data_IF_023454042086
#
_entry.id   IF_023454042086
#
_cell.length_a   1.000
_cell.length_b   1.000
_cell.length_c   1.000
_cell.angle_alpha   90.00
_cell.angle_beta   90.00
_cell.angle_gamma   90.00
#
_symmetry.space_group_name_H-M   'P 1'
#
loop_
_entity.id
_entity.type
_entity.pdbx_description
1 polymer ?
#
# COMPACT_ATOMS: atom_id res chain seq x y z
N UNK A 1 -32.06 50.09 24.56
CA UNK A 1 -32.88 50.83 25.53
C UNK A 1 -33.92 51.53 24.18
N UNK A 2 -34.88 51.69 25.18
CA UNK A 2 -35.83 53.08 24.46
C UNK A 2 -36.42 53.93 25.45
N UNK A 3 -37.37 54.65 25.29
CA UNK A 3 -37.80 55.67 26.38
C UNK A 3 -37.80 55.22 27.98
N UNK A 4 -37.07 56.07 28.58
CA UNK A 4 -36.85 55.95 30.16
C UNK A 4 -36.10 54.69 30.27
N UNK A 5 -35.16 54.53 29.99
CA UNK A 5 -34.18 53.21 30.11
C UNK A 5 -34.83 52.40 30.53
N UNK A 6 -35.72 51.76 29.59
CA UNK A 6 -36.41 50.68 29.74
C UNK A 6 -35.54 49.78 28.29
N UNK A 7 -35.66 48.23 28.75
CA UNK A 7 -34.65 47.28 27.31
C UNK A 7 -35.69 46.73 26.29
N UNK A 8 -35.07 46.03 25.20
CA UNK A 8 -36.13 45.92 24.23
C UNK A 8 -37.13 45.35 24.41
N UNK A 9 -36.88 44.11 25.01
CA UNK A 9 -38.02 43.27 25.77
C UNK A 9 -38.96 43.66 26.51
N UNK A 10 -39.07 44.65 27.32
CA UNK A 10 -39.67 45.78 27.79
C UNK A 10 -40.80 46.22 27.09
N UNK A 11 -40.62 46.48 25.92
CA UNK A 11 -41.15 47.54 25.57
C UNK A 11 -41.94 46.36 24.21
N UNK A 12 -41.32 44.99 23.82
CA UNK A 12 -41.90 44.22 22.86
C UNK A 12 -43.18 44.31 23.09
N UNK A 13 -44.08 44.45 21.59
CA UNK A 13 -45.81 44.26 21.53
C UNK A 13 -45.98 43.68 21.01
N UNK A 14 -45.24 42.73 20.65
CA UNK A 14 -45.58 41.42 19.45
C UNK A 14 -45.50 40.40 20.29
N UNK A 15 -45.46 39.91 21.80
CA UNK A 15 -45.62 38.89 22.46
C UNK A 15 -47.28 38.77 22.78
N UNK A 16 -47.77 37.75 22.56
CA UNK A 16 -49.36 38.23 22.92
C UNK A 16 -49.57 37.36 24.40
N UNK A 17 -48.91 36.32 24.70
CA UNK A 17 -48.84 35.62 25.73
C UNK A 17 -48.41 35.84 26.88
N UNK A 18 -49.35 36.55 28.15
CA UNK A 18 -48.27 36.77 29.37
C UNK A 18 -47.21 35.69 30.08
N UNK A 19 -47.77 34.17 30.22
CA UNK A 19 -46.69 33.82 29.89
C UNK A 19 -45.49 33.60 29.75
N UNK A 20 -45.76 33.48 27.83
CA UNK A 20 -44.45 33.45 27.19
C UNK A 20 -43.76 35.14 27.51
N UNK A 21 -44.30 36.59 27.71
CA UNK A 21 -44.18 37.78 28.46
C UNK A 21 -42.98 37.04 29.83
N UNK A 22 -43.80 36.52 30.46
CA UNK A 22 -43.23 36.28 32.02
C UNK A 22 -41.83 35.41 31.62
N UNK A 23 -41.81 34.56 30.63
CA UNK A 23 -40.81 33.59 30.29
C UNK A 23 -39.68 34.31 29.99
N UNK A 24 -39.72 35.36 28.48
CA UNK A 24 -38.78 35.95 28.49
C UNK A 24 -37.84 37.26 28.80
N UNK A 25 -39.08 37.56 29.64
CA UNK A 25 -38.55 38.64 31.16
C UNK A 25 -37.78 38.18 32.08
N UNK A 26 -37.62 36.28 32.32
CA UNK A 26 -36.56 36.04 33.43
C UNK A 26 -35.85 35.29 32.62
N UNK A 27 -35.64 35.06 31.04
CA UNK A 27 -34.70 33.99 30.45
C UNK A 27 -33.22 34.65 30.85
N UNK A 28 -32.57 33.96 31.36
CA UNK A 28 -30.81 34.30 31.18
C UNK A 28 -30.59 35.62 32.03
N UNK A 29 -31.62 35.94 33.18
CA UNK A 29 -30.86 37.54 34.12
C UNK A 29 -31.84 36.70 35.50
N UNK A 30 -30.27 36.81 35.91
CA UNK A 30 -30.44 36.69 37.63
C UNK A 30 -30.24 37.95 38.64
N UNK A 31 -31.06 37.86 39.67
CA UNK A 31 -30.84 39.08 40.58
C UNK A 31 -29.05 39.33 40.83
N UNK A 32 -28.13 38.65 40.70
CA UNK A 32 -26.82 38.91 40.42
C UNK A 32 -26.40 39.24 39.14
N UNK A 33 -27.58 39.32 37.89
CA UNK A 33 -26.80 40.49 36.80
C UNK A 33 -27.01 41.62 36.74
N UNK A 34 -25.59 42.43 36.45
CA UNK A 34 -25.38 43.59 36.33
C UNK A 34 -24.96 44.28 34.83
N UNK A 35 -24.63 45.60 35.30
CA UNK A 35 -23.74 46.28 33.93
C UNK A 35 -23.03 45.51 33.35
N UNK A 36 -22.01 45.07 34.51
CA UNK A 36 -20.38 44.26 34.36
C UNK A 36 -20.34 42.75 34.19
N UNK A 37 -21.97 42.54 34.10
CA UNK A 37 -22.29 40.82 33.43
C UNK A 37 -21.64 40.97 31.95
N UNK A 38 -21.48 39.25 31.35
CA UNK A 38 -20.96 39.46 30.32
C UNK A 38 -22.44 39.07 29.38
N UNK A 39 -22.61 40.13 27.81
CA UNK A 39 -23.60 39.37 27.32
C UNK A 39 -23.25 38.43 26.10
N UNK A 40 -23.83 37.62 25.22
CA UNK A 40 -23.73 36.80 24.54
C UNK A 40 -23.19 37.42 23.31
N UNK A 41 -22.85 37.75 22.06
CA UNK A 41 -22.78 37.96 21.14
C UNK A 41 -22.77 37.39 19.82
N UNK A 42 -23.68 37.10 19.04
CA UNK A 42 -23.78 36.58 18.12
C UNK A 42 -23.26 37.36 16.35
N UNK A 43 -23.02 36.37 15.99
CA UNK A 43 -23.03 37.11 14.09
C UNK A 43 -23.22 36.57 13.48
N UNK A 44 -24.36 37.63 12.37
CA UNK A 44 -25.11 37.18 11.28
C UNK A 44 -24.26 36.07 10.45
N UNK A 45 -24.65 34.95 10.39
CA UNK A 45 -24.21 34.05 8.92
C UNK A 45 -23.83 34.23 8.12
N UNK A 46 -24.93 35.47 7.40
CA UNK A 46 -24.81 35.63 5.96
C UNK A 46 -23.51 36.70 5.49
N UNK A 47 -23.29 36.53 4.12
CA UNK A 47 -21.58 36.76 4.32
C UNK A 47 -21.20 38.52 4.05
N UNK A 48 -22.81 39.28 3.25
CA UNK A 48 -22.63 40.43 2.92
C UNK A 48 -23.09 41.30 4.19
N UNK A 49 -24.08 40.55 5.49
CA UNK A 49 -23.91 41.33 6.64
C UNK A 49 -22.95 41.55 8.07
N UNK A 50 -22.53 40.01 8.58
CA UNK A 50 -21.65 40.00 9.18
C UNK A 50 -22.17 40.76 10.27
N UNK A 51 -23.28 41.06 10.64
CA UNK A 51 -23.23 42.41 11.98
C UNK A 51 -23.11 41.02 13.05
N UNK A 52 -22.73 41.92 14.05
CA UNK A 52 -23.00 41.08 15.45
C UNK A 52 -24.45 42.25 16.30
N UNK A 53 -24.60 41.04 17.04
CA UNK A 53 -25.71 41.65 17.88
C UNK A 53 -25.95 40.58 19.16
N UNK A 54 -26.69 41.29 20.22
CA UNK A 54 -26.98 40.44 21.34
C UNK A 54 -27.61 39.50 21.46
N UNK A 55 -27.41 38.11 22.13
CA UNK A 55 -28.72 36.77 22.24
C UNK A 55 -29.08 36.96 23.57
N UNK A 56 -30.34 37.24 24.10
CA UNK A 56 -30.25 36.65 25.59
C UNK A 56 -30.86 35.57 25.70
N UNK A 57 -31.42 34.83 24.79
CA UNK A 57 -32.21 33.17 24.59
C UNK A 57 -31.15 32.53 23.84
N UNK A 58 -29.76 31.99 24.24
CA UNK A 58 -28.70 31.34 23.91
C UNK A 58 -29.44 29.65 23.96
N UNK A 59 -30.22 29.17 24.80
CA UNK A 59 -30.55 27.74 24.41
C UNK A 59 -31.66 27.39 22.96
N UNK A 60 -32.03 28.78 22.99
CA UNK A 60 -33.48 28.57 21.70
C UNK A 60 -32.32 29.05 20.73
N UNK A 61 -31.28 29.22 20.45
CA UNK A 61 -30.48 29.51 19.27
C UNK A 61 -30.01 28.03 18.75
N UNK A 62 -30.87 27.10 18.14
CA UNK A 62 -30.36 26.14 17.61
C UNK A 62 -29.89 25.90 15.93
N UNK A 63 -30.09 26.91 15.15
CA UNK A 63 -29.86 27.22 14.14
C UNK A 63 -29.17 28.15 13.62
N UNK A 64 -28.52 28.39 12.53
CA UNK A 64 -27.34 29.10 12.21
C UNK A 64 -27.89 30.67 11.96
N UNK A 65 -26.71 31.46 13.33
CA UNK A 65 -27.36 32.74 13.10
C UNK A 65 -27.63 33.38 12.36
N UNK A 66 -28.36 34.42 12.32
CA UNK A 66 -29.02 35.74 11.30
C UNK A 66 -29.66 36.26 12.03
N UNK A 67 -29.32 37.97 11.93
CA UNK A 67 -30.04 38.97 12.34
C UNK A 67 -31.50 38.86 11.71
N UNK A 68 -32.25 39.94 12.85
CA UNK A 68 -33.70 40.28 12.28
C UNK A 68 -33.90 40.76 11.09
N UNK A 69 -33.13 41.62 10.42
CA UNK A 69 -33.30 41.74 8.88
C UNK A 69 -33.11 41.02 8.13
N UNK A 70 -31.74 39.86 8.24
CA UNK A 70 -31.87 38.97 7.46
C UNK A 70 -32.47 37.80 7.47
N UNK A 71 -33.30 37.85 8.65
CA UNK A 71 -34.58 36.84 8.50
C UNK A 71 -35.94 37.26 8.02
N UNK A 72 -36.24 38.70 8.44
CA UNK A 72 -36.83 39.25 7.95
C UNK A 72 -37.19 39.28 6.16
N UNK A 73 -36.36 39.12 5.87
CA UNK A 73 -36.09 39.30 4.07
C UNK A 73 -36.67 41.02 3.87
N UNK A 74 -36.42 41.72 4.94
CA UNK A 74 -36.38 43.08 4.88
C UNK A 74 -36.10 43.99 3.59
N UNK A 75 -36.66 44.66 2.45
CA UNK A 75 -35.87 45.30 1.59
C UNK A 75 -34.87 46.64 2.35
N UNK A 76 -34.89 46.61 3.16
CA UNK A 76 -33.87 47.59 4.28
C UNK A 76 -33.13 47.00 4.97
N UNK A 77 -31.49 47.26 4.45
CA UNK A 77 -30.57 46.66 5.16
C UNK A 77 -30.23 46.86 6.70
N UNK A 78 -29.52 45.81 7.55
CA UNK A 78 -29.57 46.03 8.64
C UNK A 78 -28.61 47.78 9.08
N UNK A 79 -29.32 48.48 10.31
CA UNK A 79 -28.63 49.09 10.55
C UNK A 79 -27.64 49.35 11.19
N UNK A 80 -26.19 49.13 10.50
CA UNK A 80 -25.10 48.82 10.98
C UNK A 80 -24.30 49.64 11.03
N UNK A 81 -23.43 50.07 12.36
CA UNK A 81 -22.17 50.66 12.08
C UNK A 81 -20.92 49.88 12.40
N UNK A 82 -19.86 50.52 11.64
CA UNK A 82 -18.50 49.42 11.80
C UNK A 82 -17.53 50.34 12.93
N UNK A 83 -16.60 49.24 13.84
CA UNK A 83 -15.74 49.59 14.88
C UNK A 83 -14.57 50.37 14.23
N UNK A 84 -14.01 51.48 14.37
CA UNK A 84 -12.97 51.88 14.51
C UNK A 84 -11.41 51.24 14.73
N UNK A 85 -11.83 50.10 15.70
CA UNK A 85 -10.85 49.62 16.50
C UNK A 85 -10.55 48.17 15.76
N UNK A 86 -11.64 47.52 15.79
CA UNK A 86 -12.11 45.92 15.55
C UNK A 86 -12.61 45.36 14.03
N UNK A 87 -13.14 46.69 13.37
CA UNK A 87 -13.67 46.69 12.45
C UNK A 87 -15.11 45.57 12.14
N UNK A 88 -15.52 45.21 13.48
CA UNK A 88 -16.55 44.62 13.74
C UNK A 88 -17.89 45.37 13.38
N UNK A 89 -18.99 44.87 12.38
CA UNK A 89 -20.18 45.83 12.13
C UNK A 89 -21.21 45.25 13.18
N UNK A 90 -21.62 46.50 14.06
CA UNK A 90 -23.00 46.20 15.38
C UNK A 90 -23.84 47.11 14.38
N UNK A 91 -25.19 46.10 15.07
CA UNK A 91 -26.23 46.41 14.98
C UNK A 91 -26.41 47.82 15.84
N UNK A 92 -26.69 48.90 15.17
CA UNK A 92 -27.09 50.06 16.12
C UNK A 92 -27.79 50.89 15.33
N UNK A 93 -29.37 50.92 15.48
CA UNK A 93 -30.23 51.15 14.78
C UNK A 93 -30.00 52.79 15.12
N UNK A 94 -30.38 53.34 13.88
CA UNK A 94 -30.63 55.27 13.99
C UNK A 94 -31.49 56.06 15.14
N UNK A 95 -32.53 55.47 15.30
CA UNK A 95 -32.94 55.91 16.22
C UNK A 95 -32.75 55.89 17.69
N UNK A 96 -31.78 54.85 17.60
CA UNK A 96 -30.68 54.76 19.23
C UNK A 96 -29.34 56.07 19.47
N UNK A 97 -29.28 56.22 18.18
CA UNK A 97 -28.21 57.06 18.08
C UNK A 97 -28.56 58.69 18.63
N UNK A 98 -27.32 59.45 19.07
CA UNK A 98 -27.21 60.28 19.32
C UNK A 98 -27.04 61.44 18.41
N UNK A 99 -27.83 62.60 18.68
CA UNK A 99 -27.36 63.40 17.13
C UNK A 99 -26.17 63.51 17.25
N UNK A 100 -25.75 64.00 18.14
CA UNK A 100 -23.96 63.93 17.52
C UNK A 100 -22.85 62.75 17.32
N UNK A 101 -23.86 61.92 16.88
CA UNK A 101 -23.30 60.13 16.48
C UNK A 101 -22.19 60.75 15.14
N UNK A 102 -21.15 59.85 15.61
CA UNK A 102 -20.13 59.88 14.23
C UNK A 102 -19.68 58.63 14.26
N UNK A 103 -20.27 57.97 12.77
CA UNK A 103 -19.92 56.30 12.72
C UNK A 103 -18.71 56.40 12.19
N UNK A 104 -18.00 57.52 11.85
CA UNK A 104 -16.21 57.33 12.21
C UNK A 104 -15.37 57.28 13.60
N UNK A 105 -15.78 57.38 14.42
CA UNK A 105 -15.12 57.42 15.60
C UNK A 105 -16.13 56.27 16.68
N UNK A 106 -16.80 55.59 16.02
CA UNK A 106 -17.53 54.71 16.87
C UNK A 106 -16.56 53.56 17.50
N UNK A 107 -16.60 53.29 18.37
CA UNK A 107 -15.81 51.91 19.35
C UNK A 107 -16.61 50.92 19.73
N UNK A 108 -16.88 50.04 19.34
CA UNK A 108 -17.90 48.77 19.93
C UNK A 108 -17.73 48.59 21.41
N UNK A 109 -19.04 47.83 22.44
CA UNK A 109 -18.33 48.07 23.55
C UNK A 109 -17.34 47.12 23.59
N UNK A 110 -17.46 45.79 22.85
CA UNK A 110 -16.16 44.72 23.81
C UNK A 110 -14.70 45.57 23.48
N UNK A 111 -14.63 45.93 22.28
CA UNK A 111 -13.52 47.16 22.63
C UNK A 111 -12.94 48.00 23.63
N UNK A 112 -14.07 48.37 24.03
CA UNK A 112 -14.35 49.53 25.29
C UNK A 112 -13.56 48.81 26.22
N UNK A 113 -14.11 47.87 26.55
CA UNK A 113 -14.22 46.97 27.48
C UNK A 113 -12.04 46.16 27.37
N UNK A 114 -11.77 46.33 26.45
CA UNK A 114 -10.43 45.97 25.96
C UNK A 114 -10.56 44.10 25.72
N UNK A 115 -11.32 43.99 25.34
CA UNK A 115 -11.08 42.31 24.70
C UNK A 115 -10.61 42.42 23.59
N UNK A 116 -9.61 41.11 22.86
CA UNK A 116 -9.29 41.14 21.89
C UNK A 116 -10.43 40.29 21.01
N UNK A 117 -10.44 41.10 19.80
CA UNK A 117 -11.72 40.90 18.74
C UNK A 117 -11.19 40.30 17.02
N UNK A 118 -9.52 40.51 17.20
CA UNK A 118 -9.35 39.81 16.05
C UNK A 118 -8.31 38.41 16.39
N UNK A 119 -8.42 37.67 15.23
CA UNK A 119 -7.92 36.41 15.34
C UNK A 119 -6.82 36.36 14.11
N UNK A 120 -5.52 36.01 14.83
CA UNK A 120 -4.65 35.04 13.68
C UNK A 120 -5.20 34.20 12.85
N UNK A 121 -5.08 33.87 11.38
CA UNK A 121 -5.41 33.31 10.70
C UNK A 121 -3.99 32.67 9.48
N UNK A 122 -3.81 31.60 9.61
CA UNK A 122 -2.97 31.31 8.58
C UNK A 122 -3.65 30.90 7.37
N UNK A 123 -3.31 31.24 6.23
CA UNK A 123 -4.21 30.98 5.07
C UNK A 123 -3.24 30.69 3.49
N UNK A 124 -3.89 30.77 2.38
CA UNK A 124 -2.75 30.65 1.45
C UNK A 124 -3.68 31.70 0.19
N UNK A 125 -3.13 32.31 -0.49
CA UNK A 125 -3.30 32.62 -1.48
C UNK A 125 -4.44 32.05 -2.51
N UNK A 126 -4.21 30.55 -2.55
CA UNK A 126 -5.61 29.74 -3.17
C UNK A 126 -6.66 29.95 -2.32
N UNK A 127 -6.80 29.65 -1.01
CA UNK A 127 -7.76 29.98 -0.04
C UNK A 127 -7.97 31.29 -0.25
N UNK A 128 -7.75 32.35 -0.55
CA UNK A 128 -7.91 33.48 -0.26
C UNK A 128 -8.94 33.81 -1.83
N UNK A 129 -7.88 33.12 -2.93
CA UNK A 129 -8.43 34.01 -4.36
C UNK A 129 -10.30 33.32 -3.94
N UNK A 130 -11.17 32.21 -3.37
CA UNK A 130 -12.15 31.54 -3.30
C UNK A 130 -13.24 33.23 -3.28
N UNK A 131 -12.34 34.11 -2.67
CA UNK A 131 -13.59 35.36 -2.18
C UNK A 131 -12.89 36.33 -2.76
N UNK A 132 -11.69 36.31 -3.29
CA UNK A 132 -11.05 37.53 -4.08
C UNK A 132 -10.62 37.57 -5.36
N UNK A 133 -11.09 36.55 -5.42
CA UNK A 133 -10.53 35.79 -7.44
C UNK A 133 -8.70 36.02 -7.00
N UNK A 134 -8.00 35.77 -7.99
CA UNK A 134 -7.04 35.56 -8.01
C UNK A 134 -6.45 36.68 -8.91
N UNK A 135 -6.77 37.76 -9.11
CA UNK A 135 -6.89 38.97 -9.87
C UNK A 135 -5.72 40.01 -9.21
N UNK A 136 -5.75 39.94 -7.84
CA UNK A 136 -4.91 40.88 -6.24
C UNK A 136 -3.61 40.11 -6.73
N UNK A 137 -3.55 39.13 -7.09
CA UNK A 137 -2.00 38.12 -7.24
C UNK A 137 -1.21 38.57 -8.62
N UNK A 138 -2.35 37.71 -9.45
CA UNK A 138 -1.78 37.94 -10.92
C UNK A 138 -3.25 38.14 -12.04
N UNK A 139 -3.08 38.92 -12.90
CA UNK A 139 -3.94 38.59 -13.64
C UNK A 139 -3.43 39.18 -15.07
N UNK A 140 -4.04 38.73 -16.43
CA UNK A 140 -3.90 39.42 -17.83
C UNK A 140 -4.54 40.44 -17.78
N UNK A 141 -4.09 41.67 -18.08
CA UNK A 141 -4.88 42.63 -18.55
C UNK A 141 -5.79 42.62 -19.77
N UNK A 142 -5.78 41.79 -20.57
CA UNK A 142 -6.70 41.72 -21.70
C UNK A 142 -7.61 40.45 -21.64
N UNK A 143 -7.52 40.21 -20.76
CA UNK A 143 -8.44 38.99 -20.24
C UNK A 143 -8.20 38.57 -18.45
N UNK A 144 -9.43 39.68 -17.87
CA UNK A 144 -8.72 39.52 -16.14
C UNK A 144 -9.72 38.40 -15.87
N UNK A 145 -10.23 37.39 -16.33
CA UNK A 145 -11.42 36.32 -16.00
C UNK A 145 -10.34 35.27 -15.92
N UNK A 146 -9.29 35.32 -16.34
CA UNK A 146 -8.54 33.85 -16.90
C UNK A 146 -7.34 34.00 -15.77
N UNK A 147 -7.39 33.06 -15.30
CA UNK A 147 -5.92 32.70 -13.91
C UNK A 147 -4.44 32.55 -15.08
N UNK A 148 -3.59 32.91 -15.29
CA UNK A 148 -2.79 31.86 -16.10
C UNK A 148 -1.72 30.91 -15.68
N UNK A 149 -1.61 31.13 -14.28
CA UNK A 149 -0.71 30.50 -13.67
C UNK A 149 -1.61 29.31 -12.53
N UNK A 150 -1.75 28.13 -13.46
CA UNK A 150 -2.94 27.31 -12.99
C UNK A 150 -2.12 25.57 -12.67
N UNK A 151 -0.85 25.46 -12.01
CA UNK A 151 -0.14 24.36 -11.50
C UNK A 151 0.11 23.71 -12.59
N UNK A 152 0.06 24.38 -14.06
CA UNK A 152 0.51 23.74 -14.90
C UNK A 152 2.27 24.34 -15.46
N UNK A 153 3.20 23.60 -16.44
CA UNK A 153 4.06 24.14 -16.83
C UNK A 153 3.92 25.93 -17.25
N UNK A 154 4.57 26.85 -17.26
CA UNK A 154 4.72 27.88 -17.92
C UNK A 154 4.95 27.90 -19.60
N UNK A 155 5.44 26.75 -20.16
CA UNK A 155 5.21 26.54 -21.47
C UNK A 155 3.91 26.41 -22.18
N UNK A 156 3.13 25.28 -20.78
CA UNK A 156 1.60 24.60 -21.57
C UNK A 156 0.40 26.44 -21.44
N UNK A 157 0.79 27.09 -20.04
CA UNK A 157 0.51 28.67 -19.92
C UNK A 157 0.22 29.30 -21.23
N UNK A 158 1.87 29.61 -21.73
CA UNK A 158 2.17 30.19 -22.23
C UNK A 158 1.61 30.43 -23.83
N UNK A 159 1.48 28.48 -24.30
CA UNK A 159 1.33 28.23 -25.56
C UNK A 159 -0.13 28.36 -25.47
N UNK A 160 -0.95 28.50 -24.55
CA UNK A 160 -2.74 28.66 -24.84
C UNK A 160 -3.23 30.22 -24.82
N UNK A 161 -2.28 31.07 -23.94
CA UNK A 161 -2.56 32.26 -23.98
C UNK A 161 -1.92 33.31 -25.00
N UNK A 162 -1.42 32.35 -25.80
CA UNK A 162 -0.48 33.68 -26.74
C UNK A 162 0.88 34.06 -26.60
N UNK A 163 1.97 34.10 -27.47
CA UNK A 163 2.82 34.33 -27.07
C UNK A 163 3.36 35.93 -27.19
N UNK A 164 2.17 36.22 -27.77
CA UNK A 164 2.04 38.05 -28.30
C UNK A 164 1.73 38.66 -27.04
N UNK A 165 3.14 39.91 -26.63
CA UNK A 165 2.85 40.73 -25.91
C UNK A 165 2.83 39.93 -24.65
N UNK A 166 3.10 38.97 -24.09
CA UNK A 166 2.64 37.94 -22.75
C UNK A 166 3.37 38.79 -21.63
N UNK A 167 4.57 39.16 -21.77
CA UNK A 167 4.97 39.78 -20.45
C UNK A 167 4.00 41.06 -20.32
N UNK A 168 4.13 41.75 -21.56
CA UNK A 168 3.41 43.63 -20.63
C UNK A 168 2.23 42.93 -20.72
N UNK A 169 0.80 42.00 -20.88
CA UNK A 169 0.03 42.28 -20.83
C UNK A 169 -0.26 41.51 -18.92
N UNK A 170 0.84 40.48 -18.78
CA UNK A 170 0.58 39.42 -17.47
C UNK A 170 0.97 40.69 -16.42
N UNK A 171 0.26 40.75 -15.37
CA UNK A 171 0.57 41.71 -14.24
C UNK A 171 0.65 40.79 -12.75
N UNK A 172 1.86 40.98 -12.21
CA UNK A 172 1.99 40.64 -10.87
C UNK A 172 1.49 41.44 -9.93
N UNK A 173 0.97 41.28 -8.64
CA UNK A 173 0.60 42.34 -7.50
C UNK A 173 -0.03 43.67 -8.10
N UNK A 174 -1.09 43.53 -9.05
CA UNK A 174 -1.68 44.84 -9.90
C UNK A 174 -2.40 45.27 -8.24
N UNK A 175 -2.65 46.91 -8.54
CA UNK A 175 -2.72 48.13 -7.74
C UNK A 175 -3.95 47.86 -7.31
N UNK A 176 -4.47 47.95 -5.71
CA UNK A 176 -5.53 47.62 -5.40
C UNK A 176 -6.13 48.69 -4.65
N UNK A 177 -7.70 49.16 -4.24
CA UNK A 177 -8.05 50.10 -3.79
C UNK A 177 -8.81 49.54 -2.92
N UNK A 178 -9.08 48.62 -2.55
CA UNK A 178 -9.62 47.43 -1.04
C UNK A 178 -9.14 46.45 -0.24
N UNK A 179 -8.97 46.38 0.54
CA UNK A 179 -8.31 44.71 1.34
C UNK A 179 -8.88 43.92 1.01
N UNK A 180 -7.94 42.75 1.54
CA UNK A 180 -8.29 41.43 0.90
C UNK A 180 -9.54 41.02 2.29
N UNK A 181 -10.40 40.11 1.43
CA UNK A 181 -10.86 39.52 2.68
C UNK A 181 -11.28 38.34 2.59
N UNK A 182 -11.45 37.72 3.69
CA UNK A 182 -11.54 36.28 3.95
C UNK A 182 -12.89 36.12 5.41
N UNK A 183 -13.91 34.92 4.90
CA UNK A 183 -15.19 35.01 5.08
C UNK A 183 -15.99 36.36 5.42
N UNK A 184 -15.86 37.15 4.33
CA UNK A 184 -16.13 38.77 3.92
C UNK A 184 -15.91 39.41 5.45
N UNK A 185 -15.22 39.10 5.92
CA UNK A 185 -13.97 40.10 6.97
C UNK A 185 -12.97 40.69 6.17
N UNK A 186 -12.51 41.83 6.11
CA UNK A 186 -11.06 42.45 5.72
C UNK A 186 -9.89 42.37 6.21
N UNK A 187 -9.38 41.09 5.69
CA UNK A 187 -7.70 41.28 6.56
C UNK A 187 -6.82 42.76 6.72
N UNK A 188 -6.99 42.87 7.73
CA UNK A 188 -6.20 43.83 8.38
C UNK A 188 -4.26 44.69 8.05
N UNK A 189 -3.78 42.68 7.91
CA UNK A 189 -2.65 43.35 7.57
C UNK A 189 -2.28 42.90 6.04
N UNK A 190 -3.25 43.57 5.16
CA UNK A 190 -3.44 42.75 3.45
C UNK A 190 -2.08 43.73 3.01
N UNK A 191 -1.51 44.52 3.10
CA UNK A 191 -0.37 45.11 2.55
C UNK A 191 0.89 44.44 2.60
N UNK A 192 1.03 44.95 4.24
CA UNK A 192 2.52 44.21 4.99
C UNK A 192 2.52 42.24 4.04
N UNK A 193 1.10 41.23 4.12
CA UNK A 193 1.16 40.07 3.26
C UNK A 193 1.32 40.41 1.88
N UNK A 194 0.93 41.07 1.53
CA UNK A 194 1.16 41.35 -0.23
C UNK A 194 2.75 41.67 -0.67
N UNK A 195 3.40 42.70 0.81
CA UNK A 195 4.44 42.95 0.64
C UNK A 195 5.86 41.65 0.63
N UNK A 196 5.18 40.82 1.67
CA UNK A 196 5.74 39.79 2.27
C UNK A 196 5.71 38.58 1.09
N UNK A 197 4.64 38.43 -0.15
CA UNK A 197 4.73 37.19 -1.06
C UNK A 197 5.40 38.49 -2.11
N UNK A 198 5.89 39.79 -2.36
CA UNK A 198 6.28 40.19 -3.41
C UNK A 198 7.88 40.17 -3.40
N UNK A 199 8.59 40.15 -1.45
CA UNK A 199 9.73 40.03 -1.37
C UNK A 199 10.08 38.17 -1.35
N UNK A 200 9.08 37.20 -1.17
CA UNK A 200 9.19 36.07 -1.77
C UNK A 200 9.63 35.64 -3.26
N UNK A 201 8.48 36.52 -3.83
CA UNK A 201 9.08 36.06 -5.04
C UNK A 201 10.09 36.75 -5.79
N UNK A 202 10.50 38.06 -5.42
CA UNK A 202 11.67 38.77 -6.00
C UNK A 202 12.85 37.93 -5.51
N UNK A 203 13.17 37.39 -4.07
CA UNK A 203 13.98 36.36 -3.73
C UNK A 203 14.03 35.05 -4.18
N UNK A 204 13.28 34.72 -4.94
CA UNK A 204 13.04 33.21 -5.60
C UNK A 204 12.98 32.56 -4.29
N UNK A 205 12.50 32.93 -2.87
CA UNK A 205 12.70 31.50 -1.85
C UNK A 205 10.79 31.04 -2.10
N UNK A 206 10.74 29.92 -2.24
CA UNK A 206 9.64 28.95 -1.13
C UNK A 206 9.94 29.15 0.11
N UNK A 207 9.08 29.10 0.63
CA UNK A 207 8.67 28.75 2.02
C UNK A 207 8.76 27.62 2.06
N UNK A 208 9.83 27.03 3.14
CA UNK A 208 9.84 25.51 3.48
C UNK A 208 9.08 25.48 4.81
N UNK A 209 8.34 24.09 4.99
CA UNK A 209 7.41 23.65 5.99
C UNK A 209 7.98 22.62 6.85
N UNK A 210 7.14 22.43 8.04
CA UNK A 210 7.67 21.59 8.93
C UNK A 210 6.63 20.40 9.08
N UNK A 211 7.70 18.94 8.74
CA UNK A 211 7.42 17.65 9.34
C UNK A 211 6.04 17.81 10.11
N UNK A 212 5.14 17.52 10.73
CA UNK A 212 4.78 17.45 12.16
C UNK A 212 5.18 16.30 12.99
N UNK A 213 5.80 15.08 11.96
CA UNK A 213 6.74 14.30 13.16
C UNK A 213 8.15 14.26 13.54
N UNK A 214 8.51 14.35 12.39
CA UNK A 214 9.88 14.75 12.44
C UNK A 214 10.71 16.08 12.90
N UNK A 215 9.72 17.21 12.56
CA UNK A 215 9.95 18.57 12.70
C UNK A 215 11.52 18.88 11.76
N UNK A 216 11.75 18.40 10.95
CA UNK A 216 12.56 19.17 9.42
C UNK A 216 12.10 19.70 8.99
N UNK A 217 12.76 20.49 8.20
CA UNK A 217 11.86 20.94 7.05
C UNK A 217 11.73 20.53 5.56
N UNK A 218 10.91 20.65 4.90
CA UNK A 218 10.66 20.16 3.16
C UNK A 218 9.94 21.39 3.10
N UNK A 219 9.89 21.27 1.48
CA UNK A 219 8.74 21.82 0.15
C UNK A 219 7.33 21.10 0.66
N UNK A 220 6.33 22.39 0.76
CA UNK A 220 4.88 21.79 0.96
C UNK A 220 4.60 20.82 0.30
N UNK A 221 5.07 21.01 -1.37
CA UNK A 221 4.60 19.72 -2.17
C UNK A 221 5.29 17.87 -1.75
N UNK A 222 6.48 18.27 -0.86
CA UNK A 222 7.10 17.07 -0.24
C UNK A 222 6.50 16.54 0.24
N UNK A 223 5.49 16.92 1.69
CA UNK A 223 4.95 16.37 2.65
C UNK A 223 3.77 15.83 2.25
N UNK A 224 3.06 14.97 2.84
CA UNK A 224 1.67 14.26 2.43
C UNK A 224 1.06 14.21 3.62
N UNK A 225 -0.71 14.13 3.18
CA UNK A 225 -1.30 13.80 4.72
C UNK A 225 -1.11 12.94 5.47
N UNK A 226 -1.09 13.02 7.22
CA UNK A 226 -0.69 12.20 7.49
C UNK A 226 -1.37 10.26 7.71
N UNK A 227 -3.07 11.05 7.92
CA UNK A 227 -3.73 9.73 7.28
C UNK A 227 -5.14 9.83 6.43
N UNK A 228 -4.74 11.03 5.42
CA UNK A 228 -6.15 11.10 4.33
C UNK A 228 -7.44 11.24 4.93
N UNK A 229 -7.80 11.38 6.24
CA UNK A 229 -8.96 11.48 6.60
C UNK A 229 -9.66 13.47 6.58
N UNK A 230 -10.54 13.27 6.14
CA UNK A 230 -10.99 14.48 6.40
C UNK A 230 -11.04 15.18 8.05
N UNK A 231 -10.13 16.68 7.73
CA UNK A 231 -10.32 17.12 9.06
C UNK A 231 -9.39 16.94 10.06
N UNK A 232 -8.11 15.60 9.49
CA UNK A 232 -6.85 15.59 9.94
C UNK A 232 -6.22 16.73 9.14
N UNK A 233 -5.50 17.82 9.50
CA UNK A 233 -4.66 18.86 8.98
C UNK A 233 -3.39 18.50 9.42
N UNK A 234 -2.59 17.40 9.63
CA UNK A 234 -1.39 17.30 9.72
C UNK A 234 -0.56 16.68 8.80
N UNK A 235 0.65 17.11 8.10
CA UNK A 235 1.45 16.88 7.36
C UNK A 235 2.85 16.25 7.69
N UNK A 236 3.26 15.40 7.10
CA UNK A 236 4.22 14.39 7.23
C UNK A 236 5.04 13.82 6.05
N UNK A 237 6.48 13.88 6.19
CA UNK A 237 7.66 13.53 4.96
C UNK A 237 7.01 12.23 4.92
N UNK A 238 7.15 11.43 3.44
CA UNK A 238 7.40 10.36 3.03
C UNK A 238 8.01 9.54 4.30
N UNK A 239 9.50 9.95 4.29
CA UNK A 239 10.45 8.95 5.64
C UNK A 239 9.65 8.71 7.04
N UNK A 240 8.74 9.75 7.31
CA UNK A 240 7.61 9.49 8.61
C UNK A 240 6.44 8.51 8.43
N UNK A 241 5.94 9.26 7.11
CA UNK A 241 5.16 7.75 6.36
C UNK A 241 5.31 6.60 7.06
N UNK A 242 6.62 6.07 6.19
CA UNK A 242 7.41 4.72 6.40
C UNK A 242 7.93 4.48 7.29
N UNK A 243 8.40 4.83 8.41
CA UNK A 243 8.73 4.66 9.38
C UNK A 243 7.40 4.28 10.40
N UNK A 244 6.71 5.44 10.53
CA UNK A 244 5.08 4.95 10.93
C UNK A 244 4.18 3.71 10.72
N UNK A 245 3.95 3.52 9.33
CA UNK A 245 2.93 2.57 8.96
C UNK A 245 3.82 1.61 8.66
N UNK A 246 4.98 1.75 8.14
CA UNK A 246 5.76 0.56 7.31
C UNK A 246 6.73 0.17 8.45
N UNK A 247 6.11 0.21 9.96
CA UNK A 247 6.73 -0.05 10.87
C UNK A 247 6.49 -1.33 11.71
N UNK A 248 4.97 -1.94 10.86
CA UNK A 248 4.46 -3.51 10.93
C UNK A 248 4.96 -4.29 9.28
N UNK A 249 5.94 -5.01 10.46
CA UNK A 249 5.94 -5.80 8.50
C UNK A 249 5.94 -7.18 9.17
N UNK A 250 6.21 -8.12 7.93
CA UNK A 250 5.38 -9.57 8.12
C UNK A 250 7.12 -10.11 9.16
N UNK A 251 6.11 -11.42 9.60
CA UNK A 251 7.11 -12.12 10.77
C UNK A 251 7.49 -11.29 12.20
N UNK A 252 7.11 -10.12 12.50
CA UNK A 252 7.24 -9.30 13.45
C UNK A 252 6.18 -8.75 14.79
N UNK A 253 6.04 -8.14 15.37
CA UNK A 253 5.44 -8.21 16.53
C UNK A 253 4.56 -6.50 15.88
N UNK A 254 3.07 -6.95 15.79
CA UNK A 254 2.35 -5.83 15.24
C UNK A 254 2.02 -4.47 16.62
N UNK A 255 2.57 -3.61 16.13
CA UNK A 255 2.41 -2.18 16.65
C UNK A 255 1.12 -1.51 16.49
N UNK A 256 0.13 -2.15 17.35
CA UNK A 256 -1.14 -1.64 17.25
C UNK A 256 -1.34 0.16 17.04
N UNK A 257 -0.32 0.90 17.87
CA UNK A 257 -0.32 2.15 18.11
C UNK A 257 -0.01 2.80 16.48
N UNK A 258 0.99 1.93 15.72
CA UNK A 258 1.28 2.60 14.18
C UNK A 258 0.14 2.28 13.62
N UNK A 259 -1.31 0.96 13.94
CA UNK A 259 -2.28 1.08 12.67
C UNK A 259 -3.35 2.30 12.87
N UNK A 260 -3.24 3.46 13.30
CA UNK A 260 -4.01 4.58 13.98
C UNK A 260 -2.98 6.02 13.22
N UNK A 261 -3.72 6.69 12.73
CA UNK A 261 -2.52 8.02 12.70
C UNK A 261 -2.03 8.53 13.90
N UNK A 262 -0.85 9.24 14.05
CA UNK A 262 0.34 9.35 15.17
C UNK A 262 -0.72 10.72 15.66
N UNK A 263 -1.83 11.62 14.86
CA UNK A 263 -2.19 12.60 15.59
C UNK A 263 -3.84 12.73 15.96
N UNK A 264 -4.34 12.16 14.88
CA UNK A 264 -5.79 11.88 15.11
C UNK A 264 -6.48 10.52 15.56
N UNK A 265 -5.18 9.84 16.00
CA UNK A 265 -5.66 8.71 16.30
C UNK A 265 -6.37 7.50 15.55
N UNK A 266 -7.44 7.96 14.70
CA UNK A 266 -8.41 8.02 13.73
C UNK A 266 -7.87 6.20 12.83
N UNK A 267 -8.15 5.57 12.25
CA UNK A 267 -7.88 4.44 11.06
C UNK A 267 -7.52 5.60 9.65
N UNK A 268 -6.09 5.17 9.16
CA UNK A 268 -6.18 6.25 8.11
C UNK A 268 -7.00 5.71 6.92
N UNK A 269 -7.38 6.46 5.69
CA UNK A 269 -7.21 6.31 4.52
C UNK A 269 -6.84 4.36 3.68
N UNK A 270 -7.75 3.48 3.25
CA UNK A 270 -6.65 2.22 2.46
C UNK A 270 -5.85 2.96 1.29
N UNK A 271 -6.21 4.05 0.81
CA UNK A 271 -5.24 4.36 0.09
C UNK A 271 -3.89 4.81 0.51
N UNK A 272 -3.71 5.73 2.17
CA UNK A 272 -2.65 5.70 2.82
C UNK A 272 -1.81 4.58 2.93
N UNK A 273 -2.75 3.41 3.66
CA UNK A 273 -2.53 2.36 4.00
C UNK A 273 -1.67 1.05 3.19
N UNK A 274 -2.37 1.62 1.68
CA UNK A 274 -1.40 0.46 0.86
C UNK A 274 -0.18 1.08 0.01
N UNK A 275 -0.06 2.08 0.16
CA UNK A 275 0.94 2.78 -0.40
C UNK A 275 2.48 3.45 0.72
N UNK A 276 1.90 3.05 2.13
CA UNK A 276 2.70 3.45 3.14
C UNK A 276 3.09 1.88 4.14
N UNK A 277 2.02 1.33 4.06
CA UNK A 277 1.93 0.36 5.01
C UNK A 277 2.26 -1.58 5.06
N UNK A 278 2.89 -1.08 4.31
CA UNK A 278 4.56 -2.58 3.41
C UNK A 278 3.15 -3.72 3.59
N UNK A 279 1.54 -4.06 3.28
CA UNK A 279 1.27 -4.93 3.02
C UNK A 279 0.22 -5.17 4.27
N UNK A 280 0.44 -4.42 5.11
CA UNK A 280 -0.94 -4.10 6.64
C UNK A 280 -1.95 -4.34 6.19
N UNK A 281 -2.56 -3.73 5.38
CA UNK A 281 -4.33 -3.69 5.11
C UNK A 281 -4.57 -5.12 4.31
N UNK A 282 -3.46 -5.58 3.93
CA UNK A 282 -3.80 -7.40 3.50
C UNK A 282 -3.52 -8.60 4.57
N UNK A 283 -3.47 -7.92 5.71
CA UNK A 283 -2.96 -9.05 7.15
C UNK A 283 -4.46 -9.27 7.62
N UNK A 284 -4.96 -10.99 7.42
CA UNK A 284 -6.01 -11.48 7.92
C UNK A 284 -6.49 -11.35 9.18
N UNK A 285 -7.61 -10.88 9.79
CA UNK A 285 -7.70 -10.94 11.35
C UNK A 285 -7.00 -9.57 12.26
N UNK A 286 -6.50 -8.61 11.05
CA UNK A 286 -5.85 -7.65 12.16
C UNK A 286 -6.65 -6.90 12.89
N UNK A 287 -7.73 -6.89 12.76
CA UNK A 287 -9.14 -6.64 13.78
C UNK A 287 -8.80 -6.89 15.24
N UNK A 288 -8.33 -7.70 14.99
CA UNK A 288 -8.87 -8.68 16.54
C UNK A 288 -7.88 -7.87 17.20
N UNK A 289 -6.82 -7.86 16.87
CA UNK A 289 -4.62 -6.81 17.51
C UNK A 289 -5.73 -5.38 17.83
N UNK A 290 -6.54 -4.60 17.28
CA UNK A 290 -7.30 -3.61 17.99
C UNK A 290 -8.29 -3.71 18.83
N UNK A 291 -8.78 -5.00 18.98
CA UNK A 291 -10.23 -5.32 20.28
C UNK A 291 -9.40 -5.95 21.43
N UNK A 292 -8.15 -6.61 21.11
CA UNK A 292 -7.79 -7.30 22.14
C UNK A 292 -6.51 -6.75 23.01
N UNK A 293 -6.14 -6.03 22.04
CA UNK A 293 -5.28 -5.10 22.43
C UNK A 293 -4.35 -4.35 23.35
N UNK A 294 -5.62 -4.61 24.74
CA UNK A 294 -5.26 -4.32 26.27
C UNK A 294 -4.84 -5.90 27.05
N UNK A 295 -5.44 -6.98 26.30
CA UNK A 295 -5.30 -8.55 26.81
C UNK A 295 -4.35 -9.59 26.36
N UNK A 296 -3.77 -9.24 24.80
CA UNK A 296 -2.85 -9.89 24.27
C UNK A 296 -1.69 -8.92 23.21
N UNK A 297 -1.16 -9.37 22.82
CA UNK A 297 0.60 -8.71 22.33
C UNK A 297 -0.22 -9.83 20.50
N UNK A 298 0.10 -9.25 19.64
CA UNK A 298 -0.50 -9.73 18.09
C UNK A 298 1.07 -10.08 17.56
N UNK A 299 1.69 -11.33 16.76
CA UNK A 299 2.45 -11.18 15.74
C UNK A 299 1.78 -11.30 14.66
N UNK A 300 2.32 -10.29 13.13
CA UNK A 300 2.13 -10.95 11.60
C UNK A 300 2.79 -12.30 11.56
N UNK A 301 2.16 -13.27 11.02
CA UNK A 301 3.06 -14.54 10.83
C UNK A 301 3.59 -14.42 9.39
N UNK A 302 4.37 -14.62 8.65
CA UNK A 302 5.68 -14.74 7.97
C UNK A 302 4.87 -15.72 6.85
N UNK A 303 4.15 -16.92 7.44
CA UNK A 303 3.65 -17.58 6.17
C UNK A 303 2.09 -17.58 5.82
N UNK A 304 1.17 -17.83 7.22
CA UNK A 304 0.03 -17.50 6.49
C UNK A 304 -0.81 -16.12 6.55
N UNK A 305 0.06 -15.08 6.34
CA UNK A 305 -0.10 -13.60 6.47
C UNK A 305 -1.38 -13.05 7.13
N UNK A 306 -1.24 -13.75 8.54
CA UNK A 306 -2.49 -13.82 9.68
C UNK A 306 -2.08 -12.84 10.89
N UNK A 307 -2.74 -12.10 11.52
CA UNK A 307 -2.45 -11.56 12.70
C UNK A 307 -3.09 -12.35 13.82
N UNK A 308 -2.05 -12.92 14.26
CA UNK A 308 -1.93 -14.20 16.23
C UNK A 308 -1.68 -13.56 16.71
N UNK A 309 -2.18 -14.21 18.21
CA UNK A 309 -1.65 -14.05 19.59
C UNK A 309 -0.05 -14.64 19.93
N UNK A 310 0.97 -13.61 20.24
CA UNK A 310 2.09 -14.26 20.50
C UNK A 310 2.31 -14.51 21.89
N UNK A 311 1.55 -13.60 23.06
CA UNK A 311 1.79 -13.87 23.76
C UNK A 311 0.66 -12.77 24.92
N UNK A 312 0.08 -13.28 26.05
CA UNK A 312 -0.94 -12.49 26.66
C UNK A 312 0.18 -11.45 27.19
N UNK A 313 -0.85 -10.53 27.52
CA UNK A 313 -0.16 -8.92 28.17
C UNK A 313 -0.15 -8.99 29.56
N UNK A 314 0.89 -9.26 30.72
CA UNK A 314 0.78 -8.63 31.85
C UNK A 314 1.79 -7.28 32.02
N UNK A 315 1.07 -6.84 32.79
CA UNK A 315 1.21 -5.69 32.91
C UNK A 315 2.46 -5.29 33.81
N UNK A 316 3.74 -6.41 34.68
CA UNK A 316 4.92 -6.83 34.84
C UNK A 316 5.68 -6.97 34.02
N UNK A 317 5.65 -7.67 33.44
CA UNK A 317 6.41 -8.36 32.48
C UNK A 317 7.69 -7.99 30.98
N UNK A 318 7.04 -6.32 30.82
CA UNK A 318 7.14 -5.05 30.06
C UNK A 318 7.12 -5.75 28.85
N UNK A 319 7.56 -5.31 27.52
CA UNK A 319 7.27 -5.42 25.63
C UNK A 319 7.98 -6.63 26.22
N UNK A 320 7.84 -7.73 25.44
CA UNK A 320 9.08 -8.98 24.94
C UNK A 320 10.05 -8.45 23.90
N UNK A 321 10.94 -8.97 24.03
CA UNK A 321 11.87 -8.83 22.81
C UNK A 321 11.30 -8.63 21.50
N UNK A 322 12.25 -8.08 20.62
CA UNK A 322 11.76 -8.27 19.36
C UNK A 322 12.02 -9.58 18.44
N UNK A 323 10.99 -9.37 17.59
CA UNK A 323 10.86 -11.30 17.14
C UNK A 323 10.65 -10.81 15.84
N UNK A 324 11.80 -11.33 15.00
CA UNK A 324 11.78 -11.30 13.44
C UNK A 324 11.38 -13.29 12.92
N UNK A 325 10.99 -12.65 11.56
CA UNK A 325 10.77 -13.86 10.89
C UNK A 325 9.71 -15.50 11.78
N UNK A 326 8.73 -14.54 12.78
CA UNK A 326 7.54 -15.24 13.20
C UNK A 326 6.72 -15.48 12.81
N UNK A 327 6.55 -17.19 13.04
CA UNK A 327 5.40 -18.17 12.34
C UNK A 327 4.49 -18.41 13.52
N UNK A 328 3.60 -18.42 13.49
CA UNK A 328 2.48 -19.15 14.29
C UNK A 328 2.37 -20.64 14.36
N UNK A 329 2.32 -20.78 15.42
CA UNK A 329 2.13 -22.58 15.87
C UNK A 329 1.61 -23.42 14.21
N UNK A 330 0.70 -23.26 14.36
CA UNK A 330 -0.17 -23.62 13.10
C UNK A 330 0.65 -24.19 11.81
N UNK A 331 1.53 -22.56 11.69
CA UNK A 331 2.29 -23.09 10.27
C UNK A 331 3.70 -23.57 10.61
N UNK A 332 4.42 -23.28 11.35
CA UNK A 332 5.44 -24.28 12.08
C UNK A 332 4.50 -25.73 12.48
N UNK A 333 4.30 -26.05 12.71
CA UNK A 333 3.36 -27.68 13.00
C UNK A 333 3.51 -28.01 11.37
N UNK A 334 2.66 -27.07 10.44
CA UNK A 334 2.11 -27.64 8.88
C UNK A 334 3.60 -27.91 8.58
N UNK A 335 4.58 -27.14 8.41
CA UNK A 335 6.16 -26.88 7.71
C UNK A 335 6.70 -28.63 8.64
N UNK A 336 6.64 -28.51 9.70
CA UNK A 336 7.28 -29.90 10.39
C UNK A 336 6.48 -30.71 9.48
N UNK A 337 4.92 -30.93 9.24
CA UNK A 337 5.04 -31.94 9.17
C UNK A 337 5.29 -32.50 7.61
N UNK A 338 5.07 -31.10 6.33
CA UNK A 338 5.56 -31.40 5.63
C UNK A 338 6.69 -31.39 5.36
N UNK A 339 7.87 -31.47 5.94
CA UNK A 339 9.34 -31.55 5.96
C UNK A 339 9.70 -33.20 6.84
N UNK A 340 9.14 -33.42 7.58
CA UNK A 340 8.72 -35.20 7.54
C UNK A 340 8.71 -36.21 6.51
N UNK A 341 7.25 -35.68 5.79
CA UNK A 341 6.68 -36.52 4.56
C UNK A 341 7.95 -36.48 3.61
N UNK A 342 8.16 -35.02 3.29
CA UNK A 342 9.65 -34.83 2.51
C UNK A 342 10.43 -35.53 2.54
N UNK A 343 11.11 -35.90 3.87
CA UNK A 343 12.12 -36.84 4.39
C UNK A 343 11.64 -38.53 3.96
N UNK A 344 10.65 -38.78 4.45
CA UNK A 344 9.98 -40.11 4.40
C UNK A 344 10.24 -40.47 2.70
N UNK A 345 9.58 -39.19 1.74
CA UNK A 345 9.47 -39.84 0.65
C UNK A 345 10.87 -39.97 -0.32
N UNK A 346 12.33 -39.30 0.62
CA UNK A 346 13.05 -39.15 -0.11
C UNK A 346 13.74 -40.62 0.27
N UNK A 347 13.64 -40.83 1.70
CA UNK A 347 14.06 -42.54 1.61
C UNK A 347 13.34 -43.15 1.22
N UNK A 348 12.27 -43.69 0.96
CA UNK A 348 11.80 -44.78 0.49
C UNK A 348 12.25 -44.67 -1.00
N UNK A 349 12.52 -43.32 -1.66
CA UNK A 349 12.72 -43.59 -2.92
C UNK A 349 14.27 -44.27 -3.09
N UNK A 350 15.28 -43.15 -1.87
CA UNK A 350 16.38 -44.16 -1.95
C UNK A 350 16.51 -45.60 -1.80
N UNK A 351 15.04 -46.56 -1.21
CA UNK A 351 15.06 -47.75 -0.91
C UNK A 351 15.04 -48.12 -2.05
N UNK A 352 14.10 -47.82 -2.78
CA UNK A 352 13.12 -47.97 -4.37
C UNK A 352 14.72 -47.90 -5.09
N UNK A 353 15.62 -46.93 -5.41
CA UNK A 353 16.64 -46.77 -6.25
C UNK A 353 17.48 -47.94 -5.76
N UNK A 354 17.85 -48.57 -4.49
CA UNK A 354 18.91 -49.67 -4.10
C UNK A 354 18.65 -50.42 -4.76
N UNK A 355 17.21 -51.26 -4.26
CA UNK A 355 16.60 -52.16 -4.92
C UNK A 355 16.38 -52.40 -6.50
N UNK A 356 16.25 -51.46 -7.47
CA UNK A 356 16.40 -51.17 -8.40
C UNK A 356 17.88 -51.56 -8.95
N UNK A 357 18.73 -51.20 -8.27
CA UNK A 357 20.06 -51.49 -8.35
C UNK A 357 20.56 -52.72 -8.55
N UNK A 358 20.20 -53.50 -7.37
CA UNK A 358 20.56 -54.56 -6.88
C UNK A 358 19.69 -55.79 -7.88
N UNK A 359 18.62 -55.44 -8.64
CA UNK A 359 17.70 -56.40 -9.29
C UNK A 359 18.01 -55.81 -11.02
N UNK A 360 18.78 -54.64 -11.17
CA UNK A 360 20.00 -54.55 -12.53
C UNK A 360 21.35 -55.66 -12.81
N UNK A 361 21.85 -55.52 -11.00
CA UNK A 361 22.94 -56.04 -11.04
C UNK A 361 22.89 -57.12 -11.08
N UNK A 362 21.92 -58.28 -11.01
CA UNK A 362 21.13 -59.89 -11.17
C UNK A 362 21.23 -59.96 -12.21
N UNK A 363 20.07 -59.12 -13.17
CA UNK A 363 20.08 -58.95 -14.88
C UNK A 363 21.29 -59.20 -15.38
N UNK A 364 22.27 -58.28 -15.06
CA UNK A 364 23.27 -58.40 -15.45
C UNK A 364 24.03 -59.10 -15.54
N UNK A 365 24.69 -60.22 -14.31
CA UNK A 365 24.98 -61.53 -14.18
C UNK A 365 24.36 -62.75 -14.72
N UNK A 366 22.93 -62.28 -14.39
CA UNK A 366 22.30 -63.85 -15.38
C UNK A 366 22.48 -63.51 -16.85
N UNK A 367 22.71 -62.17 -17.77
CA UNK A 367 22.96 -61.74 -18.84
C UNK A 367 24.39 -62.46 -19.22
N UNK A 368 25.02 -61.81 -18.32
CA UNK A 368 26.75 -62.55 -18.53
C UNK A 368 27.01 -63.68 -18.61
N UNK A 369 25.92 -64.13 -17.72
CA UNK A 369 26.58 -66.22 -17.58
C UNK A 369 25.70 -66.48 -19.02
N UNK A 370 25.23 -66.11 -19.79
CA UNK A 370 24.13 -66.49 -20.83
C UNK A 370 25.21 -66.13 -22.15
N UNK A 371 25.69 -64.90 -22.31
CA UNK A 371 26.99 -64.69 -23.11
C UNK A 371 27.84 -65.78 -22.57
N UNK A 372 28.15 -66.03 -21.95
CA UNK A 372 29.40 -67.02 -21.53
C UNK A 372 29.16 -68.45 -22.27
N UNK A 373 27.92 -68.89 -21.50
CA UNK A 373 27.93 -70.02 -22.49
C UNK A 373 27.56 -70.07 -24.04
N UNK A 374 26.76 -68.60 -24.60
CA UNK A 374 26.69 -68.78 -25.67
C UNK A 374 27.71 -68.99 -26.47
N UNK A 375 29.16 -67.84 -25.93
CA UNK A 375 30.41 -67.87 -26.50
C UNK A 375 31.29 -69.11 -26.86
N UNK A 376 31.21 -70.14 -25.00
CA UNK A 376 31.76 -71.48 -24.69
C UNK A 376 31.28 -72.32 -26.14
N UNK A 377 29.57 -72.45 -26.52
CA UNK A 377 28.78 -73.30 -27.70
C UNK A 377 29.56 -72.65 -29.05
N UNK A 378 29.57 -71.43 -28.88
CA UNK A 378 30.33 -70.89 -30.37
C UNK A 378 31.58 -71.32 -30.66
N UNK A 379 32.71 -70.71 -29.80
CA UNK A 379 33.90 -71.99 -29.68
C UNK A 379 33.71 -73.27 -30.16
N UNK A 380 32.92 -73.84 -29.39
CA UNK A 380 33.07 -75.42 -29.64
C UNK A 380 32.58 -75.67 -31.09
N UNK A 381 31.94 -74.92 -31.80
CA UNK A 381 31.04 -74.77 -33.03
C UNK A 381 32.37 -74.82 -33.84
N UNK A 382 33.42 -73.46 -33.76
CA UNK A 382 34.11 -73.22 -34.65
C UNK A 382 35.48 -74.14 -34.49
N UNK A 383 35.76 -75.09 -33.14
CA UNK A 383 36.83 -75.97 -32.89
C UNK A 383 36.25 -77.81 -33.39
N UNK A 384 34.99 -77.42 -34.38
CA UNK A 384 34.18 -78.56 -34.66
C UNK A 384 34.35 -78.23 -36.34
N UNK A 385 34.50 -77.33 -37.01
CA UNK A 385 35.53 -76.80 -38.26
C UNK A 385 36.54 -77.05 -38.20
N UNK A 386 36.82 -78.13 -39.53
CA UNK A 386 38.10 -78.95 -40.06
C UNK A 386 38.34 -78.96 -41.43
N UNK A 387 39.49 -78.51 -41.63
CA UNK A 387 39.89 -78.77 -43.49
C UNK A 387 40.08 -79.89 -44.15
N UNK A 388 39.63 -79.61 -45.22
CA UNK A 388 40.06 -80.78 -46.35
C UNK A 388 41.03 -80.91 -46.53
N UNK A 389 42.05 -82.12 -46.77
CA UNK A 389 43.56 -82.36 -47.20
C UNK A 389 43.42 -81.90 -48.41
N UNK A 390 42.43 -82.36 -49.15
CA UNK A 390 42.12 -82.00 -50.60
C UNK A 390 42.54 -80.77 -51.10
N UNK A 391 41.52 -80.22 -50.46
CA UNK A 391 41.39 -79.00 -51.07
C UNK A 391 40.90 -77.45 -50.03
N UNK A 392 41.52 -77.86 -48.95
CA UNK A 392 41.47 -76.92 -48.18
C UNK A 392 39.87 -76.24 -47.47
N UNK A 393 38.74 -76.90 -48.09
CA UNK A 393 37.80 -76.01 -48.06
C UNK A 393 37.42 -76.50 -46.42
N UNK A 394 36.89 -75.69 -45.38
CA UNK A 394 36.22 -75.55 -44.55
C UNK A 394 35.41 -76.92 -44.39
N UNK A 395 34.88 -77.15 -43.70
CA UNK A 395 34.13 -78.77 -43.21
C UNK A 395 33.67 -78.82 -41.91
N UNK A 396 32.23 -78.59 -41.65
CA UNK A 396 31.87 -79.05 -40.26
C UNK A 396 31.36 -80.14 -40.32
N UNK A 397 31.17 -81.26 -39.76
CA UNK A 397 30.82 -82.84 -39.21
C UNK A 397 29.68 -82.23 -38.59
N UNK A 398 28.64 -82.09 -39.57
CA UNK A 398 27.04 -81.59 -38.70
C UNK A 398 26.34 -82.98 -37.51
N UNK A 399 26.68 -84.30 -38.40
CA UNK A 399 26.21 -85.66 -37.70
C UNK A 399 26.75 -86.89 -38.09
N UNK A 400 26.90 -87.85 -37.73
CA UNK A 400 26.70 -89.21 -38.21
C UNK A 400 28.42 -89.84 -38.14
N UNK A 401 29.43 -90.84 -38.96
CA UNK A 401 30.41 -91.40 -38.55
C UNK A 401 31.34 -89.65 -39.31
N UNK A 402 32.52 -90.46 -38.77
CA UNK A 402 33.95 -89.52 -38.80
C UNK A 402 34.58 -89.90 -40.25
N UNK A 403 33.36 -90.35 -41.00
CA UNK A 403 34.20 -90.64 -42.22
C UNK A 403 33.38 -89.10 -43.34
N UNK A 404 34.15 -88.58 -44.21
CA UNK A 404 33.97 -87.06 -44.57
C UNK A 404 34.53 -87.58 -45.97
N UNK A 405 33.66 -87.25 -46.98
CA UNK A 405 33.76 -87.00 -48.28
C UNK A 405 33.30 -86.12 -48.64
N UNK A 406 34.51 -85.51 -49.25
CA UNK A 406 34.47 -83.45 -49.64
C UNK A 406 33.33 -83.11 -50.78
N UNK A 407 32.38 -82.34 -50.46
CA UNK A 407 31.51 -81.98 -51.26
C UNK A 407 31.46 -81.22 -52.43
N UNK A 408 33.15 -80.38 -52.76
CA UNK A 408 33.34 -80.05 -53.29
C UNK A 408 33.49 -80.43 -54.83
N UNK A 409 32.63 -79.98 -55.39
CA UNK A 409 33.27 -80.30 -57.08
C UNK A 409 34.65 -80.37 -57.95
N UNK A 410 35.06 -81.49 -57.82
CA UNK A 410 36.76 -82.04 -58.27
C UNK A 410 37.14 -82.28 -57.62
N UNK A 411 36.23 -82.01 -56.46
CA UNK A 411 37.52 -82.80 -54.76
C UNK A 411 37.70 -84.45 -54.50
N UNK A 412 36.06 -84.58 -54.31
CA UNK A 412 35.49 -85.93 -53.35
C UNK A 412 36.61 -86.70 -52.82
N UNK A 413 37.77 -86.28 -52.08
CA UNK A 413 38.66 -87.02 -51.21
C UNK A 413 37.72 -87.56 -50.34
N UNK A 414 37.67 -88.45 -49.78
CA UNK A 414 37.72 -89.10 -48.57
C UNK A 414 38.55 -89.28 -47.53
N UNK A 415 38.37 -88.42 -46.35
CA UNK A 415 39.11 -88.00 -45.10
C UNK A 415 38.57 -88.72 -43.66
N UNK A 416 39.76 -88.81 -43.01
CA UNK A 416 38.86 -88.94 -41.32
C UNK A 416 38.53 -87.51 -40.92
N UNK A 417 37.61 -87.54 -40.34
CA UNK A 417 37.42 -86.14 -39.18
C UNK A 417 37.74 -85.86 -38.24
N UNK A 418 38.60 -86.83 -37.97
CA UNK A 418 39.22 -87.14 -36.54
C UNK A 418 40.40 -86.54 -36.18
N UNK A 419 41.25 -87.05 -37.08
CA UNK A 419 43.11 -87.06 -37.51
C UNK A 419 42.89 -85.63 -38.85
N UNK A 420 41.99 -85.43 -39.54
CA UNK A 420 42.26 -84.42 -40.48
C UNK A 420 42.76 -85.09 -41.73
N UNK A 421 43.20 -86.57 -42.22
CA UNK A 421 43.75 -87.45 -42.93
C UNK A 421 42.88 -87.69 -43.80
N UNK A 422 43.57 -87.67 -45.21
CA UNK A 422 43.25 -88.49 -46.16
C UNK A 422 43.23 -90.19 -46.40
N UNK A 423 42.28 -90.81 -46.85
CA UNK A 423 42.58 -92.19 -47.13
C UNK A 423 41.85 -92.78 -47.91
N UNK A 424 42.38 -93.96 -48.20
CA UNK A 424 41.63 -94.50 -49.51
C UNK A 424 40.01 -94.86 -48.75
N UNK A 425 38.72 -94.47 -49.74
CA UNK A 425 37.39 -95.58 -49.33
C UNK A 425 37.53 -96.76 -48.74
N UNK A 426 37.84 -98.07 -48.73
CA UNK A 426 38.03 -98.83 -48.32
C UNK A 426 39.19 -98.97 -46.88
N UNK A 427 39.80 -98.38 -47.04
CA UNK A 427 40.91 -98.50 -45.71
C UNK A 427 39.91 -97.40 -44.47
N UNK A 428 39.86 -96.51 -45.08
CA UNK A 428 39.32 -95.21 -43.69
C UNK A 428 38.12 -95.88 -42.68
N UNK A 429 37.63 -96.84 -42.64
CA UNK A 429 36.97 -97.55 -42.07
C UNK A 429 37.63 -98.46 -40.81
N UNK A 430 38.52 -99.11 -41.63
CA UNK A 430 39.39 -99.66 -40.92
C UNK A 430 40.87 -98.58 -39.97
N UNK A 431 40.99 -97.40 -40.59
CA UNK A 431 41.91 -96.30 -39.82
C UNK A 431 40.95 -95.75 -38.59
N UNK A 432 39.82 -95.61 -38.89
CA UNK A 432 38.64 -94.96 -37.83
C UNK A 432 39.14 -95.91 -36.60
N UNK A 433 38.51 -97.01 -36.77
CA UNK A 433 38.47 -98.26 -35.66
C UNK A 433 39.51 -98.86 -35.13
N UNK A 434 41.05 -98.73 -35.82
CA UNK A 434 42.27 -98.76 -35.02
C UNK A 434 42.56 -97.56 -34.34
N UNK A 435 42.66 -96.15 -34.82
CA UNK A 435 43.34 -95.23 -34.11
C UNK A 435 42.19 -94.23 -33.43
N UNK A 436 41.18 -94.41 -33.64
CA UNK A 436 40.19 -93.23 -32.90
C UNK A 436 39.09 -94.43 -31.80
N UNK A 437 39.30 -95.26 -31.84
CA UNK A 437 38.51 -96.81 -31.71
C UNK A 437 36.83 -96.82 -31.47
N UNK A 438 36.94 -96.29 -33.02
CA UNK A 438 35.32 -97.10 -33.58
C UNK A 438 35.57 -95.77 -34.80
N UNK A 439 34.34 -95.93 -35.63
CA UNK A 439 33.55 -94.90 -36.37
C UNK A 439 32.93 -93.41 -36.02
N UNK A 440 32.64 -93.40 -34.53
CA UNK A 440 32.03 -92.15 -33.84
C UNK A 440 32.50 -91.69 -33.10
N UNK A 441 33.81 -91.95 -32.98
CA UNK A 441 34.56 -91.06 -32.37
C UNK A 441 34.06 -90.70 -30.34
N UNK A 442 35.13 -90.22 -29.77
CA UNK A 442 34.17 -90.60 -28.34
C UNK A 442 33.47 -89.44 -27.69
N UNK A 443 32.86 -88.92 -28.77
CA UNK A 443 31.60 -87.71 -28.81
C UNK A 443 30.34 -88.13 -28.88
N UNK A 444 30.50 -89.77 -28.55
CA UNK A 444 28.89 -90.29 -28.72
C UNK A 444 29.13 -90.95 -27.07
N UNK A 445 29.77 -91.16 -26.46
CA UNK A 445 29.74 -91.00 -24.65
C UNK A 445 28.84 -90.13 -24.04
N UNK A 446 27.79 -89.96 -23.62
CA UNK A 446 27.09 -89.20 -22.61
C UNK A 446 25.84 -88.33 -23.81
N UNK A 447 25.00 -89.48 -24.01
CA UNK A 447 23.38 -88.77 -24.03
C UNK A 447 22.62 -90.19 -23.15
N UNK A 448 22.47 -89.87 -22.17
CA UNK A 448 21.26 -89.91 -21.11
C UNK A 448 20.95 -89.21 -20.25
#
# INVERSE_FOLDING_TARGET
MGRGGKCGICLATDIESTEEYERVINLQVSKETTAASHATWVECHVPSCRTQYVVYDIGSLNVRAKCHYCRSRSKEPAPMVECKQCLNRIIYPVAHRPPSFLTSEFVCPPCTMGHELTTELETTARKLAAENTMSWLVCDVGNPDKVPFTNRSPFHTISTMGTKGFMDRIKLFPPRNSALTQRGKPIRNTDTLITTLQDLVAGRKTEKVYCSLCFSTFWPASLNPACGRRGCLQRICTGCLRGWYGSNTSGCIINTAALACPFCRRLPTPRTLAKYGMGLHAVRDLHRALVDKGTWIYAWCSECFTAKELVERSCARGMPPEVTDWKCPRCIERLEVERLEAERRAIQQALDDARAAEDLERQQDVEGRRRAVEETLEASRLAAIKRCPGCDTMCERVAGCGHITCPIPGCHTDWCYFCGKEFPQGAIYKHMSYAHGGMYGDDWVNSE
#
